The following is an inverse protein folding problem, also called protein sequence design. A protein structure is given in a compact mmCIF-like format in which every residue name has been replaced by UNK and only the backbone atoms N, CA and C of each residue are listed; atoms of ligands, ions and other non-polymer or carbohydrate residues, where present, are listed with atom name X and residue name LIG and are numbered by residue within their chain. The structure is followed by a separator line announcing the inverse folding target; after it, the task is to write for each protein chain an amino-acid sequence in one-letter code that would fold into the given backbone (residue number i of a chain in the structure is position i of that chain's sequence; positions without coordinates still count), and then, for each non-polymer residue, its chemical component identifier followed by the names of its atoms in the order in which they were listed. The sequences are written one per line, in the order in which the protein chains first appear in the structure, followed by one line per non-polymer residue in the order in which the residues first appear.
data_IF_034118705182
#
_entry.id   IF_034118705182
#
_cell.length_a   1.000
_cell.length_b   1.000
_cell.length_c   1.000
_cell.angle_alpha   90.00
_cell.angle_beta   90.00
_cell.angle_gamma   90.00
#
_symmetry.space_group_name_H-M   'P 1'
#
loop_
_entity.id
_entity.type
_entity.pdbx_description
1 polymer ?
#
# COMPACT_ATOMS: atom_id res chain seq x y z
N UNK A 1 4.24 4.66 -22.37
CA UNK A 1 3.31 6.05 -22.18
C UNK A 1 4.06 6.65 -21.17
N UNK A 2 3.68 8.31 -21.53
CA UNK A 2 4.25 9.67 -20.73
C UNK A 2 3.10 9.17 -19.75
N UNK A 3 3.53 9.49 -18.66
CA UNK A 3 2.51 9.38 -16.85
C UNK A 3 2.54 11.15 -17.32
N UNK A 4 1.00 11.63 -16.75
CA UNK A 4 0.82 12.98 -16.48
C UNK A 4 0.67 12.80 -15.15
N UNK A 5 1.01 13.57 -14.08
CA UNK A 5 1.07 13.74 -12.62
C UNK A 5 -0.84 13.76 -12.57
N UNK A 6 -0.94 13.46 -11.67
CA UNK A 6 -2.36 13.93 -11.64
C UNK A 6 -2.51 14.80 -10.03
N UNK A 7 -2.12 14.54 -8.79
CA UNK A 7 -1.99 15.22 -7.79
C UNK A 7 -0.28 14.68 -6.55
N UNK A 8 -0.31 15.92 -5.99
CA UNK A 8 0.62 16.02 -5.45
C UNK A 8 0.40 15.42 -4.21
N UNK A 9 1.58 14.20 -3.73
CA UNK A 9 0.92 13.78 -2.15
C UNK A 9 1.32 14.80 -0.94
N UNK A 10 0.66 14.61 -0.35
CA UNK A 10 0.67 15.02 1.39
C UNK A 10 2.21 15.05 2.17
N UNK A 11 2.69 13.59 1.54
CA UNK A 11 3.47 12.87 2.52
C UNK A 11 4.44 12.61 1.86
N UNK A 12 5.48 12.39 1.74
CA UNK A 12 6.61 12.02 0.77
C UNK A 12 7.34 10.64 1.98
N UNK A 13 7.50 10.10 1.37
CA UNK A 13 8.20 8.41 1.53
C UNK A 13 8.69 7.26 0.83
N UNK A 14 9.44 6.80 1.23
CA UNK A 14 9.90 5.46 -0.15
C UNK A 14 8.64 4.80 0.17
N UNK A 15 8.92 3.72 -0.96
CA UNK A 15 7.95 2.39 -1.15
C UNK A 15 8.44 1.81 -2.17
N UNK A 16 8.00 0.52 -2.07
CA UNK A 16 8.31 -0.90 -2.83
C UNK A 16 7.46 -1.24 -3.76
N UNK A 17 5.99 -0.31 -3.74
CA UNK A 17 5.06 -0.65 -4.66
C UNK A 17 3.74 -0.12 -3.90
N UNK A 18 2.83 -0.01 -4.79
CA UNK A 18 1.86 0.36 -4.87
C UNK A 18 0.66 -0.76 -5.00
N UNK A 19 -0.31 -1.12 -4.73
CA UNK A 19 -1.04 -2.06 -4.97
C UNK A 19 -3.06 -1.55 -5.09
N UNK A 20 -3.81 -1.62 -5.78
CA UNK A 20 -5.37 -1.38 -5.92
C UNK A 20 -5.98 -2.63 -5.26
N UNK A 21 -6.22 -2.42 -3.99
CA UNK A 21 -6.83 -3.76 -3.48
C UNK A 21 -8.18 -3.90 -4.03
N UNK A 22 -8.47 -5.06 -4.80
CA UNK A 22 -9.87 -5.68 -5.53
C UNK A 22 -11.49 -5.27 -4.77
N UNK A 23 -11.04 -5.61 -3.61
CA UNK A 23 -12.20 -5.84 -2.80
C UNK A 23 -13.02 -4.59 -2.32
N UNK A 24 -12.18 -3.74 -2.25
CA UNK A 24 -12.84 -1.99 -1.45
C UNK A 24 -12.28 -1.18 -2.28
N UNK A 25 -11.31 -1.00 -3.67
CA UNK A 25 -11.09 0.00 -4.60
C UNK A 25 -9.81 0.92 -3.38
N UNK A 26 -9.10 -0.28 -2.82
CA UNK A 26 -8.42 1.34 -2.32
C UNK A 26 -7.23 1.05 -2.51
N UNK A 27 -6.42 2.28 -2.48
CA UNK A 27 -4.70 1.94 -2.93
C UNK A 27 -4.01 1.98 -1.63
N UNK A 28 -3.28 1.00 -1.49
CA UNK A 28 -2.31 0.91 -0.37
C UNK A 28 -0.68 0.75 -0.90
N UNK A 29 0.24 1.55 0.00
CA UNK A 29 1.17 1.66 -0.24
C UNK A 29 1.99 0.93 0.96
N UNK A 30 3.25 0.57 0.99
CA UNK A 30 3.93 -0.09 1.78
C UNK A 30 5.47 0.60 2.02
N UNK A 31 5.85 1.15 3.23
CA UNK A 31 6.64 2.73 3.24
C UNK A 31 8.53 1.72 3.76
N UNK A 32 9.12 2.46 3.25
CA UNK A 32 10.82 2.06 3.77
C UNK A 32 10.80 2.59 5.30
N UNK A 33 9.74 2.98 6.34
CA UNK A 33 9.73 2.73 7.62
C UNK A 33 8.61 1.74 8.33
N UNK A 34 8.51 0.71 7.35
CA UNK A 34 7.28 -0.18 7.79
C UNK A 34 5.95 0.16 8.35
N UNK A 35 5.04 1.26 7.41
CA UNK A 35 4.23 1.72 8.10
C UNK A 35 3.46 1.05 6.59
N UNK A 36 2.30 0.74 6.75
CA UNK A 36 0.99 0.56 5.47
C UNK A 36 0.27 1.57 5.81
N UNK A 37 0.02 2.53 4.18
CA UNK A 37 -0.86 3.80 4.33
C UNK A 37 -1.81 3.15 3.08
N UNK A 38 -2.75 3.81 2.89
CA UNK A 38 -3.80 4.07 2.23
C UNK A 38 -3.64 5.35 1.01
N UNK A 39 -3.45 5.36 0.33
CA UNK A 39 -3.46 6.48 -0.78
C UNK A 39 -4.68 7.38 -1.46
N UNK A 40 -5.28 8.32 -1.09
CA UNK A 40 -6.31 9.10 -1.74
C UNK A 40 -5.85 8.87 -3.35
N UNK A 41 -5.82 8.61 -4.58
CA UNK A 41 -5.51 9.40 -5.83
C UNK A 41 -5.97 10.88 -6.35
N UNK A 42 -7.06 11.26 -5.55
CA UNK A 42 -7.74 12.53 -6.02
C UNK A 42 -7.27 13.44 -5.24
N UNK A 43 -6.86 13.32 -3.85
CA UNK A 43 -6.53 14.42 -3.19
C UNK A 43 -4.96 14.44 -2.59
N UNK A 44 -4.54 13.09 -2.95
CA UNK A 44 -3.54 12.69 -2.42
C UNK A 44 -2.70 12.92 -1.18
N UNK A 45 -4.03 12.34 -0.44
CA UNK A 45 -3.93 12.60 1.21
C UNK A 45 -3.40 10.89 1.27
N UNK A 46 -1.96 10.80 1.92
CA UNK A 46 -1.75 9.53 2.52
C UNK A 46 -2.22 8.94 4.13
N UNK A 47 -2.62 7.89 4.68
CA UNK A 47 -3.69 8.53 5.55
C UNK A 47 -2.61 6.64 6.03
N UNK A 48 -2.28 6.88 7.27
CA UNK A 48 -1.43 5.67 8.39
C UNK A 48 -2.62 4.52 8.53
N UNK A 49 -2.66 3.13 7.87
CA UNK A 49 -3.68 2.42 8.47
C UNK A 49 -3.16 1.78 9.80
N UNK A 50 -2.11 2.20 10.47
CA UNK A 50 -1.91 1.80 11.53
C UNK A 50 -0.29 2.29 12.08
N UNK A 51 0.28 2.06 13.39
CA UNK A 51 1.44 1.74 13.45
C UNK A 51 2.74 0.85 12.76
N UNK A 52 3.71 0.93 12.97
CA UNK A 52 4.99 -0.24 12.26
C UNK A 52 4.14 -1.12 12.53
N UNK A 53 4.20 -2.06 11.41
CA UNK A 53 3.97 -3.81 11.69
C UNK A 53 4.83 -4.27 11.80
N UNK A 54 6.24 -4.26 11.53
CA UNK A 54 7.67 -4.92 11.41
C UNK A 54 8.66 -4.12 11.53
N UNK A 55 9.90 -4.30 11.99
CA UNK A 55 10.91 -4.35 12.09
C UNK A 55 12.28 -3.44 11.12
N UNK A 56 11.42 -3.65 10.00
CA UNK A 56 12.38 -3.40 9.17
C UNK A 56 11.48 -2.56 7.93
N UNK A 57 11.87 -1.32 6.58
CA UNK A 57 11.59 -1.46 5.43
C UNK A 57 10.71 -2.37 4.68
N UNK A 58 9.57 -2.18 4.18
CA UNK A 58 9.06 -2.82 3.73
C UNK A 58 9.94 -3.63 2.21
N UNK A 59 10.04 -4.79 1.87
CA UNK A 59 10.31 -4.69 0.71
C UNK A 59 9.67 -5.67 -0.21
N UNK A 60 8.38 -5.60 -0.05
CA UNK A 60 7.00 -6.06 -0.76
C UNK A 60 5.78 -6.10 -0.35
N UNK A 61 4.95 -5.36 -1.42
CA UNK A 61 3.71 -5.52 -1.09
C UNK A 61 3.13 -6.79 -2.01
N UNK A 62 2.29 -7.20 -1.00
CA UNK A 62 1.26 -8.42 -1.28
C UNK A 62 0.23 -8.77 -0.51
N UNK A 63 -1.01 -8.01 -1.12
CA UNK A 63 -1.92 -8.63 -0.49
C UNK A 63 -2.81 -9.66 -0.59
N UNK A 64 -3.06 -11.18 0.53
CA UNK A 64 -3.61 -11.49 -0.04
C UNK A 64 -4.90 -11.63 -0.35
N UNK A 65 -5.46 -11.46 -2.06
CA UNK A 65 -6.90 -11.37 -2.27
C UNK A 65 -8.32 -11.95 -1.52
N UNK A 66 -7.74 -13.07 -0.79
CA UNK A 66 -8.74 -13.78 -0.18
C UNK A 66 -8.42 -13.91 0.94
N UNK A 67 -8.71 -15.10 1.72
CA UNK A 67 -8.18 -15.55 3.63
C UNK A 67 -7.77 -16.70 2.66
N UNK A 68 -6.30 -16.97 2.85
CA UNK A 68 -5.46 -18.30 2.51
C UNK A 68 -5.06 -18.79 3.71
N UNK A 69 -4.84 -19.77 3.66
CA UNK A 69 -4.25 -20.73 5.06
C UNK A 69 -2.73 -20.86 4.45
N UNK A 70 -1.75 -20.59 5.98
CA UNK A 70 -0.39 -20.67 5.75
C UNK A 70 0.40 -21.35 4.93
N UNK A 71 -0.65 -22.26 3.97
CA UNK A 71 -0.06 -23.36 3.01
C UNK A 71 -0.18 -22.39 1.69
N UNK A 72 -1.03 -21.04 1.52
CA UNK A 72 -0.59 -20.75 -0.15
C UNK A 72 -2.25 -21.09 -0.41
N UNK A 73 -3.45 -21.79 -0.02
CA UNK A 73 -4.31 -22.73 -0.43
C UNK A 73 -5.44 -21.35 0.02
N UNK A 74 -6.30 -21.09 -0.76
CA UNK A 74 -7.63 -20.68 -0.21
C UNK A 74 -8.75 -21.02 0.97
N UNK A 75 -9.37 -20.19 1.46
CA UNK A 75 -9.81 -20.68 2.61
C UNK A 75 -11.45 -21.24 1.98
#
# INVERSE_FOLDING_TARGET
GLATPLVKLNYNFGTVGIELHPGNSIIYACSDNAVLFTVDPDLGLVTPVGPKFQSGSCTNLAAPYKPVLCNGQPL
#
